data_IF_139292145003
#
_entry.id   IF_139292145003
#
_cell.length_a   1.000
_cell.length_b   1.000
_cell.length_c   1.000
_cell.angle_alpha   90.00
_cell.angle_beta   90.00
_cell.angle_gamma   90.00
#
_symmetry.space_group_name_H-M   'P 1'
#
loop_
_entity.id
_entity.type
_entity.pdbx_description
1 polymer ?
#
# COMPACT_ATOMS: atom_id res chain seq x y z
N UNK A 1 -16.18 19.69 5.99
CA UNK A 1 -14.74 20.58 6.31
C UNK A 1 -13.62 19.52 5.93
N UNK A 2 -12.65 20.35 5.33
CA UNK A 2 -11.29 19.28 4.98
C UNK A 2 -10.46 19.34 6.05
N UNK A 3 -9.59 18.06 6.02
CA UNK A 3 -9.01 17.71 7.37
C UNK A 3 -7.38 17.38 6.84
N UNK A 4 -6.59 18.84 7.06
CA UNK A 4 -5.57 18.67 6.82
C UNK A 4 -4.16 17.55 7.57
N UNK A 5 -5.28 16.99 9.00
CA UNK A 5 -4.38 16.27 9.43
C UNK A 5 -4.78 14.52 8.90
N UNK A 6 -5.59 14.68 8.07
CA UNK A 6 -5.75 13.05 7.26
C UNK A 6 -4.94 13.22 5.74
N UNK A 7 -5.03 14.34 5.35
CA UNK A 7 -4.24 14.85 4.55
C UNK A 7 -2.18 14.18 4.87
N UNK A 8 -2.47 15.10 5.63
CA UNK A 8 -1.12 14.85 6.12
C UNK A 8 -0.55 13.33 6.56
N UNK A 9 -1.74 12.40 6.84
CA UNK A 9 -1.40 11.01 6.94
C UNK A 9 -0.72 10.46 5.73
N UNK A 10 -1.68 10.85 4.55
CA UNK A 10 -1.84 10.21 3.70
C UNK A 10 0.03 10.15 2.66
N UNK A 11 0.18 11.73 3.18
CA UNK A 11 1.91 12.16 2.36
C UNK A 11 2.72 11.32 3.27
N UNK A 12 2.27 11.40 4.55
CA UNK A 12 3.74 10.69 5.11
C UNK A 12 3.49 9.07 5.09
N UNK A 13 2.19 8.34 5.18
CA UNK A 13 2.06 7.32 4.67
C UNK A 13 3.52 6.82 3.23
N UNK A 14 2.92 7.25 1.85
CA UNK A 14 3.56 7.51 0.52
C UNK A 14 4.85 8.17 1.38
N UNK A 15 5.44 9.15 1.60
CA UNK A 15 6.76 9.53 1.99
C UNK A 15 7.72 8.41 2.54
N UNK A 16 7.99 7.51 1.59
CA UNK A 16 8.77 6.07 2.31
C UNK A 16 8.93 5.24 0.55
N UNK A 17 10.68 5.24 0.25
CA UNK A 17 10.44 4.53 -1.14
C UNK A 17 9.81 2.79 -1.00
N UNK A 18 10.18 1.82 0.41
CA UNK A 18 9.10 0.98 0.19
C UNK A 18 7.92 0.97 0.13
N UNK A 19 7.33 2.17 0.84
CA UNK A 19 5.75 1.79 0.38
C UNK A 19 5.06 2.19 -0.66
N UNK A 20 6.02 3.21 -1.51
CA UNK A 20 5.62 3.47 -3.18
C UNK A 20 5.68 2.46 -3.68
N UNK A 21 6.93 1.64 -3.58
CA UNK A 21 7.18 -0.14 -4.45
C UNK A 21 5.81 -1.13 -3.86
N UNK A 22 5.22 -0.79 -2.67
CA UNK A 22 4.35 -1.53 -2.23
C UNK A 22 2.90 -1.39 -3.26
N UNK A 23 2.91 -0.03 -3.32
CA UNK A 23 1.51 0.47 -3.99
C UNK A 23 1.57 -0.05 -5.81
N UNK A 24 2.89 0.45 -6.20
CA UNK A 24 3.03 -0.26 -7.55
C UNK A 24 2.94 -1.64 -7.87
N UNK A 25 3.50 -2.11 -7.13
CA UNK A 25 3.63 -3.81 -6.90
C UNK A 25 1.66 -4.41 -7.09
N UNK A 26 0.91 -3.42 -6.15
CA UNK A 26 -0.26 -3.58 -5.87
C UNK A 26 -1.40 -3.11 -7.42
N UNK A 27 -0.84 -2.22 -8.08
CA UNK A 27 -1.45 -1.45 -9.00
C UNK A 27 -1.29 -2.62 -10.35
N UNK A 28 -0.16 -3.05 -10.18
CA UNK A 28 0.16 -3.86 -11.30
C UNK A 28 0.17 -5.65 -11.52
N UNK A 29 -0.36 -5.88 -10.57
CA UNK A 29 -0.49 -7.36 -9.73
C UNK A 29 -2.14 -7.46 -9.49
N UNK A 30 -2.66 -6.81 -8.92
CA UNK A 30 -4.14 -6.51 -8.55
C UNK A 30 -4.38 -6.55 -6.89
N UNK A 31 -3.63 -8.06 -6.44
CA UNK A 31 -3.60 -8.53 -5.46
C UNK A 31 -2.90 -9.40 -4.83
N UNK A 32 -2.11 -9.38 -3.96
CA UNK A 32 -0.53 -9.98 -3.33
C UNK A 32 -0.80 -10.46 -1.67
N UNK A 33 -0.01 -11.77 -1.62
CA UNK A 33 -0.20 -12.20 -0.27
C UNK A 33 1.32 -11.02 0.37
N UNK A 34 1.29 -11.20 1.86
CA UNK A 34 2.24 -10.95 2.18
C UNK A 34 3.50 -11.21 1.82
N UNK A 35 3.58 -12.46 1.43
CA UNK A 35 4.95 -13.03 1.31
C UNK A 35 5.26 -12.73 0.08
N UNK A 36 4.12 -12.52 -1.30
CA UNK A 36 4.15 -12.13 -2.60
C UNK A 36 5.31 -10.74 -2.43
N UNK A 37 4.65 -9.81 -1.73
CA UNK A 37 4.77 -8.72 -1.30
C UNK A 37 6.16 -8.74 -1.41
N UNK A 38 6.93 -8.87 -0.16
CA UNK A 38 7.92 -9.11 0.27
C UNK A 38 8.75 -9.53 -0.11
N UNK A 39 8.73 -10.50 -1.14
CA UNK A 39 9.53 -11.33 -2.40
C UNK A 39 10.20 -10.30 -3.17
N UNK A 40 8.72 -9.29 -4.02
CA UNK A 40 9.19 -8.52 -4.72
C UNK A 40 9.68 -6.80 -4.59
N UNK A 41 9.60 -6.67 -3.19
CA UNK A 41 10.47 -5.75 -2.96
C UNK A 41 11.54 -5.77 -1.88
N UNK A 42 11.95 -7.14 -1.85
CA UNK A 42 12.99 -7.52 -1.45
C UNK A 42 13.62 -7.04 0.07
N UNK A 43 12.22 -7.59 1.24
CA UNK A 43 12.24 -6.96 2.46
C UNK A 43 11.75 -8.43 3.00
N UNK A 44 12.13 -8.08 4.59
CA UNK A 44 11.79 -9.14 5.19
C UNK A 44 10.21 -9.00 5.37
N UNK A 45 9.41 -10.14 5.71
CA UNK A 45 7.98 -10.29 5.90
C UNK A 45 7.55 -9.41 7.24
N UNK A 46 8.72 -9.18 7.92
CA UNK A 46 8.34 -8.47 9.26
C UNK A 46 8.12 -6.95 9.09
N UNK A 47 9.21 -6.65 8.41
CA UNK A 47 9.46 -5.44 7.60
C UNK A 47 8.02 -4.95 6.67
N UNK A 48 7.93 -5.67 5.93
CA UNK A 48 6.78 -5.64 5.26
C UNK A 48 5.26 -5.75 5.67
N UNK A 49 5.12 -6.46 6.59
CA UNK A 49 3.81 -6.51 7.55
C UNK A 49 3.65 -4.83 8.00
N UNK A 50 4.98 -4.52 8.64
CA UNK A 50 4.94 -3.12 9.36
C UNK A 50 4.51 -1.89 8.31
N UNK A 51 5.02 -1.74 7.00
CA UNK A 51 4.40 -0.90 5.91
C UNK A 51 2.99 -1.11 5.23
N UNK A 52 2.47 -2.36 5.63
CA UNK A 52 1.73 -2.55 4.64
C UNK A 52 0.30 -1.91 6.26
N UNK A 53 0.59 -2.24 7.26
CA UNK A 53 -0.23 -1.64 8.29
C UNK A 53 -0.07 -0.17 8.01
N UNK A 54 0.69 0.39 8.03
CA UNK A 54 0.49 2.24 7.92
C UNK A 54 0.19 2.53 6.41
N UNK A 55 -0.14 1.39 5.70
CA UNK A 55 -1.01 2.15 3.89
C UNK A 55 -2.18 1.97 4.31
N UNK A 56 -2.16 0.34 4.68
CA UNK A 56 -3.71 0.07 5.28
C UNK A 56 -4.62 1.42 6.37
N UNK A 57 -3.83 2.03 7.39
CA UNK A 57 -4.38 2.48 8.52
C UNK A 57 -4.56 4.13 7.63
N UNK A 58 -3.77 4.18 6.43
CA UNK A 58 -4.01 5.53 5.99
C UNK A 58 -4.63 5.29 4.72
N UNK A 59 -5.69 4.11 4.42
CA UNK A 59 -6.58 4.19 3.53
C UNK A 59 -6.60 3.92 2.07
N UNK A 60 -5.26 3.24 1.90
CA UNK A 60 -4.51 3.44 0.63
C UNK A 60 -4.77 1.65 0.18
N UNK A 61 -4.28 0.73 1.06
CA UNK A 61 -5.04 -0.51 0.92
C UNK A 61 -6.30 -1.41 1.88
N UNK A 62 -6.54 -2.42 1.17
CA UNK A 62 -7.14 -3.47 1.60
C UNK A 62 -6.52 -4.60 2.23
N UNK A 63 -7.47 -5.30 2.54
CA UNK A 63 -6.89 -6.79 2.79
C UNK A 63 -8.32 -7.90 3.02
N UNK A 64 -8.06 -8.93 2.51
CA UNK A 64 -9.06 -10.12 2.92
C UNK A 64 -8.65 -11.56 2.88
N UNK A 65 -9.49 -12.06 4.26
CA UNK A 65 -8.53 -13.62 4.48
C UNK A 65 -8.60 -14.55 3.41
N UNK A 66 -7.99 -15.33 2.80
CA UNK A 66 -8.54 -16.31 2.08
C UNK A 66 -7.82 -17.76 2.73
N UNK A 67 -8.89 -18.62 3.17
CA UNK A 67 -8.42 -19.98 3.79
C UNK A 67 -7.23 -19.43 5.39
N UNK A 68 -5.55 -19.54 4.97
CA UNK A 68 -4.93 -19.12 6.04
C UNK A 68 -4.37 -18.04 5.83
N UNK A 69 -4.26 -17.57 4.37
CA UNK A 69 -3.43 -16.31 3.73
C UNK A 69 -3.97 -14.97 3.91
N UNK A 70 -3.36 -14.16 4.02
CA UNK A 70 -3.89 -12.75 3.71
C UNK A 70 -3.47 -11.99 2.41
N UNK A 71 -4.28 -11.50 1.96
CA UNK A 71 -4.03 -10.73 0.49
C UNK A 71 -4.62 -9.58 0.31
N UNK A 72 -3.53 -8.39 -0.27
CA UNK A 72 -3.53 -7.14 0.19
C UNK A 72 -4.11 -6.14 -1.57
N UNK A 73 -4.58 -5.38 -1.12
CA UNK A 73 -5.12 -4.67 -2.62
C UNK A 73 -5.25 -3.12 -2.42
N UNK A 74 -5.62 -2.30 -3.76
CA UNK A 74 -5.45 -1.42 -3.47
C UNK A 74 -6.83 -0.81 -2.97
N UNK A 75 -7.01 -0.12 -2.00
CA UNK A 75 -8.72 0.37 -1.02
C UNK A 75 -9.52 1.07 -2.46
N UNK A 76 -10.27 0.73 -2.67
CA UNK A 76 -11.68 1.87 -3.57
C UNK A 76 -11.39 3.17 -2.92
N UNK A 77 -10.84 3.13 -1.65
CA UNK A 77 -11.26 5.08 -1.15
C UNK A 77 -9.66 5.36 -1.10
N UNK A 78 -8.28 4.85 -1.74
CA UNK A 78 -7.55 5.40 -2.09
C UNK A 78 -7.39 6.61 -3.18
N UNK A 79 -6.93 7.83 -2.56
CA UNK A 79 -7.04 9.20 -3.69
C UNK A 79 -6.46 8.35 -4.98
N UNK A 80 -7.24 8.93 -6.47
CA UNK A 80 -7.16 8.82 -8.03
C UNK A 80 -5.16 9.34 -7.99
N UNK A 81 -5.42 10.18 -7.70
CA UNK A 81 -4.82 11.42 -7.09
C UNK A 81 -3.23 10.96 -7.32
N UNK A 82 -2.85 10.10 -5.68
CA UNK A 82 -1.75 9.67 -5.33
C UNK A 82 -1.66 8.48 -6.46
N UNK A 83 -2.22 7.29 -6.88
CA UNK A 83 -1.98 6.34 -7.78
C UNK A 83 -1.18 6.49 -8.60
N UNK A 84 -2.15 7.81 -9.47
CA UNK A 84 -1.79 8.28 -10.97
C UNK A 84 -0.51 9.09 -10.33
N UNK A 85 0.25 9.51 -9.75
CA UNK A 85 1.39 9.94 -9.37
C UNK A 85 2.47 9.16 -9.51
N UNK A 86 2.06 8.04 -8.84
CA UNK A 86 3.12 6.84 -8.78
C UNK A 86 2.97 6.34 -9.97
N UNK A 87 1.93 5.99 -10.81
CA UNK A 87 2.40 5.16 -12.38
C UNK A 87 3.14 6.20 -13.07
N UNK A 88 3.00 7.47 -13.20
CA UNK A 88 3.79 8.71 -13.74
C UNK A 88 5.42 8.44 -13.58
N UNK A 89 5.49 8.19 -12.56
CA UNK A 89 7.21 7.80 -11.94
C UNK A 89 7.77 6.90 -12.36
N UNK A 90 7.22 6.03 -13.22
CA UNK A 90 7.47 4.79 -13.16
C UNK A 90 7.47 4.22 -14.62
#
# INVERSE_FOLDING_TARGET
MKSFKLLSRKFKALGNERRLRIIEELLKYKRLSVGEISDKINLSFRSTSRHLKILDNANFIDCEHVGINMYYFISSEAPKEFLDLIKKFN
#
